data_IF_331600191651
#
_entry.id   IF_331600191651
#
_cell.length_a   1.000
_cell.length_b   1.000
_cell.length_c   1.000
_cell.angle_alpha   90.00
_cell.angle_beta   90.00
_cell.angle_gamma   90.00
#
_symmetry.space_group_name_H-M   'P 1'
#
loop_
_entity.id
_entity.type
_entity.pdbx_description
1 polymer ?
#
# COMPACT_ATOMS: atom_id res chain seq x y z
N UNK A 1 28.70 -54.27 7.46
CA UNK A 1 28.76 -52.97 7.60
C UNK A 1 27.42 -52.50 7.34
N UNK A 2 26.97 -52.09 9.02
CA UNK A 2 25.43 -51.97 9.14
C UNK A 2 25.06 -50.58 9.40
N UNK A 3 24.96 -49.98 8.42
CA UNK A 3 24.77 -48.32 8.82
C UNK A 3 22.98 -47.92 8.79
N UNK A 4 22.49 -48.67 9.82
CA UNK A 4 21.53 -48.10 10.64
C UNK A 4 21.32 -47.15 11.53
N UNK A 5 21.74 -45.76 11.31
CA UNK A 5 21.67 -44.84 11.99
C UNK A 5 20.30 -43.66 11.10
N UNK A 6 19.26 -44.50 11.67
CA UNK A 6 17.70 -43.77 11.40
C UNK A 6 17.83 -42.77 12.06
N UNK A 7 17.62 -41.65 11.19
CA UNK A 7 18.01 -40.04 12.30
C UNK A 7 17.25 -39.70 13.39
N UNK A 8 17.68 -40.34 14.38
CA UNK A 8 17.19 -39.80 15.63
C UNK A 8 17.57 -38.02 16.11
N UNK A 9 16.78 -36.62 15.52
CA UNK A 9 16.99 -35.32 16.28
C UNK A 9 16.78 -35.60 17.67
N UNK A 10 18.05 -34.85 17.91
CA UNK A 10 18.24 -34.87 19.53
C UNK A 10 17.91 -33.41 19.94
N UNK A 11 17.35 -33.29 19.58
CA UNK A 11 16.04 -32.05 19.87
C UNK A 11 16.72 -30.69 19.76
N UNK A 12 15.88 -29.68 20.38
CA UNK A 12 15.83 -27.81 19.42
C UNK A 12 16.69 -26.76 20.75
N UNK A 13 17.11 -26.22 20.12
CA UNK A 13 17.74 -25.34 20.58
C UNK A 13 16.81 -23.58 20.49
N UNK A 14 16.27 -22.97 21.51
CA UNK A 14 15.12 -21.95 21.29
C UNK A 14 15.97 -20.64 21.77
N UNK A 15 15.78 -19.75 21.20
CA UNK A 15 15.88 -18.67 21.88
C UNK A 15 15.09 -17.65 22.43
N UNK A 16 14.81 -17.57 23.34
CA UNK A 16 13.90 -17.04 24.49
C UNK A 16 13.42 -15.60 24.17
N UNK A 17 14.53 -14.61 23.71
CA UNK A 17 14.79 -13.47 23.22
C UNK A 17 13.77 -13.24 21.82
N UNK A 18 14.53 -14.04 20.28
CA UNK A 18 14.29 -13.15 19.22
C UNK A 18 13.79 -14.55 18.68
N UNK A 19 13.61 -15.88 19.31
CA UNK A 19 12.35 -16.61 18.37
C UNK A 19 13.26 -18.00 17.57
N UNK A 20 14.69 -17.59 17.48
CA UNK A 20 15.52 -18.84 16.66
C UNK A 20 15.18 -19.58 17.26
N UNK A 21 15.64 -20.70 16.22
CA UNK A 21 15.77 -22.26 16.82
C UNK A 21 16.98 -22.74 15.92
N UNK A 22 17.82 -24.00 16.85
CA UNK A 22 18.56 -24.73 16.19
C UNK A 22 18.21 -25.72 16.09
N UNK A 23 18.77 -26.66 15.32
CA UNK A 23 18.07 -28.31 15.78
C UNK A 23 19.50 -28.90 15.99
N UNK A 24 20.09 -29.70 16.94
CA UNK A 24 21.52 -30.63 17.29
C UNK A 24 21.55 -31.40 16.35
N UNK A 25 22.48 -31.50 15.81
CA UNK A 25 23.18 -32.66 14.56
C UNK A 25 23.71 -33.85 15.51
N UNK A 26 23.65 -35.10 14.98
CA UNK A 26 23.97 -36.27 15.61
C UNK A 26 25.53 -36.05 16.38
N UNK A 27 26.03 -36.42 17.46
CA UNK A 27 26.60 -35.98 18.19
C UNK A 27 27.07 -35.14 19.11
N UNK A 28 25.92 -33.68 19.08
CA UNK A 28 26.07 -32.43 19.43
C UNK A 28 25.76 -31.78 20.79
N UNK A 29 26.39 -32.04 21.88
CA UNK A 29 25.48 -31.56 23.22
C UNK A 29 24.85 -30.08 23.33
N UNK A 30 23.58 -30.00 23.80
CA UNK A 30 23.04 -28.75 24.42
C UNK A 30 23.83 -27.99 24.93
N UNK A 31 24.68 -28.40 26.12
CA UNK A 31 25.49 -27.79 26.86
C UNK A 31 26.93 -27.11 26.19
N UNK A 32 27.01 -27.40 25.43
CA UNK A 32 27.93 -26.61 24.09
C UNK A 32 27.77 -25.42 23.62
N UNK A 33 26.11 -25.02 23.53
CA UNK A 33 26.08 -23.72 23.19
C UNK A 33 25.64 -22.79 24.38
N UNK A 34 26.28 -21.86 24.76
CA UNK A 34 26.55 -20.86 25.68
C UNK A 34 25.21 -19.56 25.58
N UNK A 35 24.24 -19.05 24.15
CA UNK A 35 23.75 -18.72 23.84
C UNK A 35 23.44 -17.71 22.73
N UNK A 36 22.43 -17.60 22.22
CA UNK A 36 22.16 -16.92 20.84
C UNK A 36 22.72 -15.93 20.17
N UNK A 37 23.19 -15.46 19.18
CA UNK A 37 24.20 -14.58 18.56
C UNK A 37 23.13 -13.57 18.82
N UNK A 38 21.99 -12.71 19.43
CA UNK A 38 21.02 -12.21 19.76
C UNK A 38 21.21 -11.47 21.06
N UNK A 39 22.37 -12.61 21.81
CA UNK A 39 22.69 -11.99 23.11
C UNK A 39 21.71 -13.25 24.09
N UNK A 40 20.46 -13.74 23.69
CA UNK A 40 19.53 -14.18 24.65
C UNK A 40 20.03 -15.44 25.15
N UNK A 41 19.52 -16.20 25.70
CA UNK A 41 19.28 -17.71 26.38
C UNK A 41 18.70 -18.38 25.52
N UNK A 42 19.23 -19.12 25.21
CA UNK A 42 19.04 -20.73 24.81
C UNK A 42 17.97 -22.02 25.47
N UNK A 43 17.00 -22.13 25.53
CA UNK A 43 16.01 -23.36 25.98
C UNK A 43 16.15 -24.41 25.04
N UNK A 44 16.52 -25.74 25.61
CA UNK A 44 16.60 -26.96 24.98
C UNK A 44 15.33 -27.39 24.99
N UNK A 45 15.11 -28.16 24.32
CA UNK A 45 13.51 -28.59 24.03
C UNK A 45 13.55 -30.26 22.74
N UNK A 46 13.08 -31.39 23.70
CA UNK A 46 12.99 -32.96 22.67
C UNK A 46 12.56 -32.67 21.28
N UNK A 47 11.37 -31.76 21.28
CA UNK A 47 10.86 -31.67 20.00
C UNK A 47 10.43 -30.25 19.76
N UNK A 48 9.81 -29.85 18.94
CA UNK A 48 9.05 -28.51 18.38
C UNK A 48 7.79 -28.81 19.03
N UNK A 49 7.14 -29.55 18.97
CA UNK A 49 5.79 -29.36 19.59
C UNK A 49 5.87 -29.34 21.13
N UNK A 50 7.10 -29.66 21.71
CA UNK A 50 7.08 -29.55 23.40
C UNK A 50 7.27 -28.02 23.42
N UNK A 51 7.73 -27.37 22.72
CA UNK A 51 8.08 -25.92 22.43
C UNK A 51 6.60 -24.93 22.32
N UNK A 52 6.15 -25.72 20.99
CA UNK A 52 4.26 -24.92 20.91
C UNK A 52 3.59 -25.50 21.63
N UNK A 53 3.56 -26.36 23.09
CA UNK A 53 2.57 -26.84 23.75
C UNK A 53 2.86 -25.56 25.02
N UNK A 54 1.48 -24.84 24.28
CA UNK A 54 1.10 -23.97 25.69
C UNK A 54 0.59 -24.79 27.02
N UNK A 55 0.80 -24.37 28.02
CA UNK A 55 0.96 -24.55 29.31
C UNK A 55 -0.64 -24.60 29.62
N UNK A 56 -1.51 -26.00 29.70
CA UNK A 56 -2.82 -26.47 30.21
C UNK A 56 -3.68 -25.36 30.39
N UNK A 57 -4.11 -24.61 29.88
CA UNK A 57 -5.18 -24.06 29.54
C UNK A 57 -6.09 -25.13 29.25
N UNK A 58 -7.50 -25.25 30.25
CA UNK A 58 -8.82 -26.18 30.10
C UNK A 58 -9.26 -26.32 28.47
N UNK A 59 -9.32 -27.45 27.91
CA UNK A 59 -9.17 -27.69 26.45
C UNK A 59 -10.41 -27.29 25.85
N UNK A 60 -10.58 -26.26 25.40
CA UNK A 60 -12.21 -25.92 24.95
C UNK A 60 -12.77 -27.53 23.73
N UNK A 61 -14.09 -27.16 24.20
CA UNK A 61 -14.51 -28.63 23.09
C UNK A 61 -14.99 -27.61 21.87
N UNK A 62 -13.91 -28.93 21.13
CA UNK A 62 -13.98 -28.67 20.05
C UNK A 62 -15.08 -28.64 18.90
N UNK A 63 -15.51 -27.17 18.30
CA UNK A 63 -17.56 -27.74 17.97
C UNK A 63 -17.09 -28.16 16.97
N UNK A 64 -17.94 -29.53 16.23
CA UNK A 64 -18.19 -30.12 15.49
C UNK A 64 -17.64 -29.89 14.46
N UNK A 65 -17.35 -30.36 13.38
CA UNK A 65 -16.79 -29.58 11.90
C UNK A 65 -18.11 -29.12 11.18
N UNK A 66 -19.12 -29.40 11.77
CA UNK A 66 -20.18 -28.59 11.57
C UNK A 66 -20.43 -26.91 11.89
N UNK A 67 -19.57 -26.58 12.37
CA UNK A 67 -19.75 -25.14 13.05
C UNK A 67 -18.47 -24.39 12.54
N UNK A 68 -17.68 -24.76 12.35
CA UNK A 68 -16.14 -24.31 11.25
C UNK A 68 -17.25 -23.98 9.88
N UNK A 69 -17.71 -24.83 9.54
CA UNK A 69 -18.62 -24.42 8.65
C UNK A 69 -19.68 -23.67 8.72
N UNK A 70 -20.34 -23.55 9.70
CA UNK A 70 -21.58 -22.56 10.15
C UNK A 70 -20.96 -21.06 9.91
N UNK A 71 -19.15 -20.94 10.52
CA UNK A 71 -18.90 -19.97 11.06
C UNK A 71 -18.63 -19.51 9.72
N UNK A 72 -17.91 -20.19 8.35
CA UNK A 72 -17.67 -19.80 7.11
C UNK A 72 -18.36 -19.32 6.77
N UNK A 73 -20.07 -20.05 6.47
CA UNK A 73 -21.20 -19.52 5.85
C UNK A 73 -21.53 -18.20 6.21
N UNK A 74 -21.55 -17.98 7.77
CA UNK A 74 -22.08 -16.43 8.18
C UNK A 74 -21.19 -15.68 7.42
N UNK A 75 -19.92 -15.64 8.21
CA UNK A 75 -19.12 -14.70 7.38
C UNK A 75 -18.80 -14.25 6.27
N UNK A 76 -19.37 -15.44 5.55
CA UNK A 76 -18.98 -15.17 3.97
C UNK A 76 -20.54 -14.60 3.17
N UNK A 77 -21.80 -14.70 4.44
CA UNK A 77 -22.79 -14.34 4.35
C UNK A 77 -22.93 -12.85 4.41
N UNK A 78 -22.29 -12.25 5.57
CA UNK A 78 -21.99 -11.16 5.97
C UNK A 78 -20.80 -10.16 5.04
N UNK A 79 -20.04 -10.43 4.23
CA UNK A 79 -19.07 -10.16 2.82
C UNK A 79 -20.43 -9.71 1.90
N UNK A 80 -21.33 -10.41 1.58
CA UNK A 80 -21.80 -10.72 0.55
C UNK A 80 -23.35 -9.79 0.99
N UNK A 81 -23.63 -9.00 2.14
CA UNK A 81 -24.42 -8.43 2.48
C UNK A 81 -23.66 -7.02 2.30
N UNK A 82 -22.57 -6.88 2.87
CA UNK A 82 -21.43 -5.45 2.36
C UNK A 82 -21.56 -5.28 0.87
N UNK A 83 -21.18 -5.90 0.05
CA UNK A 83 -20.65 -5.69 -1.24
C UNK A 83 -22.31 -5.82 -1.96
N UNK A 84 -23.11 -5.93 -1.52
CA UNK A 84 -24.67 -6.00 -2.21
C UNK A 84 -24.93 -4.64 -1.59
N UNK A 85 -24.38 -4.34 -0.77
CA UNK A 85 -24.63 -2.65 -0.03
C UNK A 85 -23.88 -1.62 -0.65
N UNK A 86 -22.88 -2.10 -1.22
CA UNK A 86 -21.94 -1.05 -1.64
C UNK A 86 -22.30 -1.05 -3.20
N UNK A 87 -22.56 -2.05 -3.87
CA UNK A 87 -23.30 -2.01 -5.15
C UNK A 87 -24.58 -1.26 -5.65
N UNK A 88 -25.26 -1.32 -4.25
CA UNK A 88 -26.98 -0.57 -4.51
C UNK A 88 -26.19 0.89 -4.10
N UNK A 89 -25.33 1.59 -3.86
CA UNK A 89 -24.99 2.50 -2.96
C UNK A 89 -24.18 3.35 -4.59
N UNK A 90 -23.29 2.13 -5.27
CA UNK A 90 -22.94 2.58 -6.58
C UNK A 90 -23.91 2.88 -7.73
N UNK A 91 -24.99 1.60 -7.32
CA UNK A 91 -26.10 1.55 -8.50
C UNK A 91 -27.02 3.12 -8.61
N UNK A 92 -27.36 3.40 -7.31
CA UNK A 92 -27.93 5.02 -7.02
C UNK A 92 -27.43 6.02 -6.77
N UNK A 93 -26.07 5.91 -7.92
CA UNK A 93 -25.31 7.18 -7.92
C UNK A 93 -24.88 8.51 -6.44
N UNK A 94 -25.09 7.40 -5.67
CA UNK A 94 -25.11 8.28 -4.36
C UNK A 94 -23.44 8.73 -3.87
N UNK A 95 -22.15 7.85 -4.35
CA UNK A 95 -21.15 7.72 -5.12
C UNK A 95 -20.73 8.79 -5.44
N UNK A 96 -19.71 10.33 -5.85
CA UNK A 96 -19.13 10.70 -6.77
C UNK A 96 -17.91 10.03 -6.70
N UNK A 97 -17.09 9.80 -7.96
CA UNK A 97 -15.87 9.36 -8.08
C UNK A 97 -14.75 9.70 -7.00
N UNK A 98 -14.73 11.12 -6.60
CA UNK A 98 -13.93 12.30 -6.04
C UNK A 98 -14.15 11.80 -4.99
N UNK A 99 -15.26 11.49 -4.03
CA UNK A 99 -15.73 11.00 -2.65
C UNK A 99 -15.29 9.56 -2.38
N UNK A 100 -14.81 8.75 -3.38
CA UNK A 100 -14.32 7.19 -2.98
C UNK A 100 -13.22 7.52 -2.31
N UNK A 101 -12.44 8.54 -3.68
CA UNK A 101 -11.07 8.39 -3.80
C UNK A 101 -10.75 9.39 -2.47
N UNK A 102 -11.46 9.62 -1.69
CA UNK A 102 -11.45 11.21 -0.64
C UNK A 102 -11.19 9.67 1.00
N UNK A 103 -12.70 9.20 0.78
CA UNK A 103 -12.96 8.21 1.78
C UNK A 103 -11.89 7.59 2.05
N UNK A 104 -11.45 6.63 1.22
CA UNK A 104 -10.02 5.75 1.30
C UNK A 104 -8.80 6.33 1.72
N UNK A 105 -8.94 7.38 1.92
CA UNK A 105 -7.09 8.38 2.43
C UNK A 105 -6.39 8.12 0.96
N UNK A 106 -6.62 7.61 -0.30
CA UNK A 106 -5.81 7.02 -1.11
C UNK A 106 -5.04 8.26 -1.79
N UNK A 107 -5.87 9.32 -1.63
CA UNK A 107 -5.31 10.36 -1.63
C UNK A 107 -3.54 11.26 -1.02
N UNK A 108 -4.17 10.62 0.27
CA UNK A 108 -3.19 11.26 0.89
C UNK A 108 -2.13 10.36 1.42
N UNK A 109 -2.38 8.82 0.83
CA UNK A 109 -1.31 7.80 0.76
C UNK A 109 -0.33 8.13 -0.40
N UNK A 110 -1.07 8.25 -1.52
CA UNK A 110 0.09 8.75 -2.31
C UNK A 110 0.70 10.21 -2.40
N UNK A 111 0.36 11.06 -1.99
CA UNK A 111 0.61 12.04 -1.82
C UNK A 111 2.18 11.96 -0.56
N UNK A 112 1.56 11.12 0.40
CA UNK A 112 2.97 11.01 1.23
C UNK A 112 3.59 9.84 0.60
N UNK A 113 3.57 9.07 0.20
CA UNK A 113 4.24 8.18 -0.90
C UNK A 113 5.17 9.22 -2.08
N UNK A 114 4.67 9.48 -2.30
CA UNK A 114 5.24 11.19 -3.45
C UNK A 114 6.35 11.64 -2.70
N UNK A 115 6.31 12.56 -1.74
CA UNK A 115 6.94 12.93 -0.70
C UNK A 115 8.14 12.05 -0.31
N UNK A 116 8.33 10.66 0.04
CA UNK A 116 8.81 9.49 0.54
C UNK A 116 10.17 9.37 -1.05
N UNK A 117 9.59 9.30 -1.98
CA UNK A 117 10.21 9.17 -3.40
C UNK A 117 11.02 10.63 -3.61
N UNK A 118 10.20 11.33 -3.47
CA UNK A 118 11.36 12.71 -3.57
C UNK A 118 12.41 12.63 -2.76
N UNK A 119 12.34 12.64 -1.75
CA UNK A 119 13.14 12.62 -0.39
C UNK A 119 14.20 10.94 -0.57
N UNK A 120 13.76 10.88 -0.91
CA UNK A 120 15.10 9.49 -1.30
C UNK A 120 15.65 9.61 -2.61
N UNK A 121 15.25 10.30 -4.00
CA UNK A 121 16.17 10.67 -4.96
C UNK A 121 16.62 12.08 -4.55
N UNK A 122 16.54 12.15 -3.42
CA UNK A 122 17.93 13.93 -3.12
C UNK A 122 18.93 12.63 -2.29
N UNK A 123 19.11 11.73 -0.94
CA UNK A 123 19.94 10.94 -1.10
C UNK A 123 20.64 10.28 -1.92
N UNK A 124 19.67 9.58 -3.13
CA UNK A 124 20.38 8.31 -3.87
C UNK A 124 21.64 9.44 -4.90
N UNK A 125 21.15 10.72 -5.42
CA UNK A 125 22.23 11.50 -5.93
C UNK A 125 23.63 11.84 -4.91
N UNK A 126 23.76 12.02 -3.83
CA UNK A 126 24.91 12.04 -3.15
C UNK A 126 25.92 10.56 -3.43
N UNK A 127 24.66 9.52 -3.19
CA UNK A 127 26.40 8.30 -3.26
C UNK A 127 26.42 8.07 -4.99
N UNK A 128 25.41 8.28 -5.81
CA UNK A 128 26.07 8.36 -6.79
C UNK A 128 27.33 8.98 -7.69
N UNK A 129 26.89 9.79 -7.07
CA UNK A 129 28.36 10.75 -7.05
C UNK A 129 29.60 10.54 -6.82
N UNK A 130 30.02 9.35 -6.25
CA UNK A 130 31.23 9.03 -6.00
C UNK A 130 32.04 7.77 -6.65
N UNK A 131 30.54 7.11 -7.24
CA UNK A 131 30.99 5.73 -8.19
C UNK A 131 30.94 5.89 -9.51
N UNK A 132 30.59 6.80 -10.41
CA UNK A 132 30.53 6.44 -11.82
C UNK A 132 30.90 7.92 -12.52
N UNK A 133 32.52 7.85 -13.07
CA UNK A 133 33.17 8.89 -13.98
C UNK A 133 32.55 8.95 -15.58
N UNK A 134 30.62 8.79 -15.75
CA UNK A 134 29.68 9.58 -16.64
C UNK A 134 29.36 10.67 -17.09
N UNK A 135 29.83 11.58 -17.09
CA UNK A 135 29.48 12.83 -16.55
C UNK A 135 28.78 13.58 -17.44
N UNK A 136 29.02 13.25 -18.77
CA UNK A 136 28.41 14.09 -20.01
C UNK A 136 27.40 13.87 -20.83
N UNK A 137 26.66 12.16 -20.73
CA UNK A 137 25.51 12.19 -21.14
C UNK A 137 24.18 12.18 -20.45
N UNK A 138 24.59 12.14 -19.37
CA UNK A 138 23.47 12.24 -18.11
C UNK A 138 22.73 13.57 -18.00
N UNK A 139 24.04 14.50 -17.59
CA UNK A 139 23.26 15.93 -17.59
C UNK A 139 22.56 16.50 -18.40
N UNK A 140 23.77 16.21 -19.72
CA UNK A 140 22.44 17.02 -20.68
C UNK A 140 21.11 16.33 -21.31
N UNK A 141 21.09 14.96 -20.84
CA UNK A 141 19.41 14.26 -20.94
C UNK A 141 18.74 14.96 -19.93
N UNK A 142 19.14 14.79 -18.24
CA UNK A 142 18.42 15.29 -17.71
C UNK A 142 17.65 17.01 -17.63
N UNK A 143 18.68 17.97 -18.27
CA UNK A 143 18.80 19.08 -18.25
C UNK A 143 17.71 19.40 -19.50
N UNK A 144 17.61 18.69 -20.64
CA UNK A 144 16.73 18.51 -21.43
C UNK A 144 15.22 17.99 -21.04
N UNK A 145 15.29 16.96 -20.01
CA UNK A 145 14.10 16.56 -19.81
C UNK A 145 13.60 17.07 -18.60
N UNK A 146 14.18 18.62 -17.95
CA UNK A 146 13.69 19.11 -17.14
C UNK A 146 12.97 20.39 -17.81
N UNK A 147 14.08 20.97 -18.45
CA UNK A 147 13.16 21.99 -19.74
C UNK A 147 11.95 21.54 -20.25
N UNK A 148 11.95 19.82 -20.84
CA UNK A 148 10.55 19.67 -21.62
C UNK A 148 9.48 19.85 -20.44
N UNK A 149 9.67 19.44 -18.96
CA UNK A 149 8.80 18.84 -18.15
C UNK A 149 8.19 21.27 -17.93
N UNK A 150 8.72 21.40 -17.95
CA UNK A 150 9.09 23.05 -17.55
C UNK A 150 8.08 23.45 -18.65
N UNK A 151 8.68 23.46 -19.97
CA UNK A 151 7.87 23.63 -20.88
C UNK A 151 6.23 22.97 -21.20
N UNK A 152 6.05 22.03 -20.80
CA UNK A 152 4.81 21.33 -20.70
C UNK A 152 4.12 21.79 -19.18
N UNK A 153 4.81 22.32 -17.90
CA UNK A 153 4.10 22.68 -16.93
C UNK A 153 3.62 24.33 -17.40
N UNK A 154 4.21 25.13 -18.18
CA UNK A 154 3.81 25.78 -18.62
C UNK A 154 2.84 26.64 -19.52
N UNK A 155 2.67 25.18 -20.39
CA UNK A 155 1.63 24.82 -21.46
C UNK A 155 0.24 25.00 -20.45
N UNK A 156 0.24 23.92 -19.73
CA UNK A 156 -0.96 23.65 -18.91
C UNK A 156 -1.02 24.70 -17.92
N UNK A 157 -0.32 25.39 -17.30
CA UNK A 157 -0.86 26.56 -16.86
C UNK A 157 -1.30 27.76 -17.75
N UNK A 158 -1.11 27.83 -18.99
CA UNK A 158 -1.40 28.89 -19.98
C UNK A 158 -3.18 28.30 -20.52
N UNK A 159 -3.25 26.94 -20.76
CA UNK A 159 -4.60 26.48 -21.29
C UNK A 159 -5.98 26.44 -19.84
N UNK A 160 -5.48 26.64 -18.85
CA UNK A 160 -6.33 26.94 -18.01
C UNK A 160 -6.19 28.67 -17.16
N UNK A 161 -5.58 29.35 -17.49
CA UNK A 161 -6.17 31.20 -17.47
C UNK A 161 -7.58 31.11 -17.82
N UNK A 162 -8.17 30.42 -16.55
CA UNK A 162 -9.85 30.68 -16.00
C UNK A 162 -10.55 32.00 -16.14
N UNK A 163 -9.34 33.29 -15.88
CA UNK A 163 -9.66 34.50 -16.41
C UNK A 163 -10.44 34.87 -17.76
N UNK A 164 -9.63 34.48 -18.63
CA UNK A 164 -10.06 34.91 -19.89
C UNK A 164 -11.40 34.10 -20.58
N UNK A 165 -11.31 32.44 -20.35
CA UNK A 165 -12.65 31.82 -20.34
C UNK A 165 -13.67 32.13 -19.70
N UNK A 166 -13.49 32.97 -19.15
CA UNK A 166 -14.94 33.76 -17.70
C UNK A 166 -15.18 35.21 -18.27
N UNK A 167 -13.79 35.52 -19.13
CA UNK A 167 -14.41 36.72 -19.77
C UNK A 167 -15.19 36.24 -21.17
N UNK A 168 -14.54 35.28 -21.64
CA UNK A 168 -15.38 35.28 -23.61
C UNK A 168 -16.64 34.58 -22.53
N UNK A 169 -17.01 34.44 -21.81
CA UNK A 169 -18.17 33.44 -21.37
C UNK A 169 -19.42 34.46 -20.91
N UNK A 170 -19.05 35.32 -19.99
CA UNK A 170 -19.68 36.95 -19.68
C UNK A 170 -19.79 37.67 -21.11
N UNK A 171 -18.70 38.00 -22.13
CA UNK A 171 -18.97 38.81 -22.89
C UNK A 171 -20.27 38.24 -23.79
N UNK A 172 -20.21 37.15 -24.01
CA UNK A 172 -21.43 36.42 -24.60
C UNK A 172 -22.47 36.20 -23.88
N UNK A 173 -23.02 35.98 -22.84
CA UNK A 173 -24.11 36.06 -22.04
C UNK A 173 -24.46 37.58 -22.48
N UNK A 174 -23.74 38.59 -22.13
CA UNK A 174 -24.25 40.13 -22.45
C UNK A 174 -24.69 40.26 -24.20
N UNK A 175 -23.96 39.58 -24.34
CA UNK A 175 -24.36 39.64 -26.30
C UNK A 175 -25.72 39.02 -26.31
N UNK A 176 -26.24 38.02 -25.55
CA UNK A 176 -27.06 37.18 -25.50
C UNK A 176 -28.44 38.19 -24.99
N UNK A 177 -28.00 38.43 -24.04
CA UNK A 177 -29.43 39.50 -23.42
C UNK A 177 -29.75 40.78 -24.28
N UNK A 178 -28.66 41.52 -25.07
CA UNK A 178 -28.76 42.34 -25.43
C UNK A 178 -29.38 42.32 -27.26
N UNK A 179 -29.29 40.95 -27.47
CA UNK A 179 -30.25 40.40 -28.76
C UNK A 179 -31.49 40.21 -28.26
N UNK A 180 -31.47 39.15 -27.41
CA UNK A 180 -33.19 39.51 -26.41
C UNK A 180 -34.20 40.53 -26.49
N UNK A 181 -33.07 41.97 -25.86
CA UNK A 181 -33.55 43.07 -25.74
C UNK A 181 -34.01 43.67 -27.10
N UNK A 182 -33.19 43.68 -28.02
CA UNK A 182 -33.62 44.34 -29.57
C UNK A 182 -34.86 43.07 -30.35
N UNK A 183 -35.11 41.89 -29.95
CA UNK A 183 -36.02 41.15 -30.14
C UNK A 183 -37.38 41.44 -29.47
N UNK A 184 -36.98 41.86 -28.10
CA UNK A 184 -38.39 42.25 -27.92
C UNK A 184 -39.04 44.03 -27.83
N UNK A 185 -37.94 44.51 -28.43
CA UNK A 185 -38.51 45.84 -29.17
C UNK A 185 -39.01 46.00 -30.50
N UNK A 186 -38.15 44.81 -31.24
CA UNK A 186 -38.95 44.87 -32.54
C UNK A 186 -40.38 44.13 -32.68
N UNK A 187 -40.62 42.94 -31.72
CA UNK A 187 -41.71 42.32 -31.43
C UNK A 187 -42.74 43.60 -31.31
N UNK A 188 -42.79 44.20 -30.18
CA UNK A 188 -43.53 45.48 -29.05
C UNK A 188 -43.82 46.36 -30.73
N UNK A 189 -43.26 46.79 -31.09
CA UNK A 189 -42.95 47.54 -32.99
C UNK A 189 -43.77 47.47 -34.02
N UNK A 190 -43.83 46.13 -34.40
CA UNK A 190 -44.82 45.16 -35.59
C UNK A 190 -46.13 45.23 -34.81
#
# INVERSE_FOLDING_TARGET
MSDENMGKTRGYLICTQCGGYYQLEAGEDPSDFDSCECGGSLGYYSTLEEFYEEPDEPKPEIPEKSDRKRFLLENLSRSIDNEERTLREIKSGKWSLMEFVAEKRIIDDVKEQKKIVDELLDEEIIDSNLITGGRGEAESFISQVREQREFLAEREGKTLNSRFLRTAVTVLLVFVVICFLYFFIAVKFT
#
